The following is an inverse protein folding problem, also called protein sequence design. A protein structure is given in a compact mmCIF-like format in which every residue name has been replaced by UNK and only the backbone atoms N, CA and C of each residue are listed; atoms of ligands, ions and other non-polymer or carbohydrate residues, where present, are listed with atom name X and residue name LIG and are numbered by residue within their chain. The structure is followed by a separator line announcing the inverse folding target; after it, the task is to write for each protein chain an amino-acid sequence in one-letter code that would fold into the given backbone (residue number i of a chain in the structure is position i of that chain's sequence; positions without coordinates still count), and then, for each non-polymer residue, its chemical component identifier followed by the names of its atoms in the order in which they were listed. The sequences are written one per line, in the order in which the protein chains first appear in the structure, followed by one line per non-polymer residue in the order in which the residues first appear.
data_IF_688598923685
#
_entry.id   IF_688598923685
#
_cell.length_a   1.000
_cell.length_b   1.000
_cell.length_c   1.000
_cell.angle_alpha   90.00
_cell.angle_beta   90.00
_cell.angle_gamma   90.00
#
_symmetry.space_group_name_H-M   'P 1'
#
loop_
_entity.id
_entity.type
_entity.pdbx_description
1 polymer ?
#
# COMPACT_ATOMS: atom_id res chain seq x y z
N UNK A 1 25.94 16.25 7.41
CA UNK A 1 24.78 17.30 6.88
C UNK A 1 24.83 16.83 5.26
N UNK A 2 24.83 16.19 4.62
CA UNK A 2 24.42 15.52 2.98
C UNK A 2 22.82 15.55 3.15
N UNK A 3 22.30 14.88 4.23
CA UNK A 3 20.78 14.80 4.05
C UNK A 3 19.81 15.22 3.73
N UNK A 4 20.60 16.91 3.66
CA UNK A 4 19.38 18.14 4.19
C UNK A 4 19.28 18.58 2.40
N UNK A 5 20.17 18.29 1.29
CA UNK A 5 20.27 18.41 -0.12
C UNK A 5 19.54 17.39 -0.61
N UNK A 6 19.64 16.08 -1.08
CA UNK A 6 18.07 15.13 -1.43
C UNK A 6 16.81 15.10 -1.04
N UNK A 7 17.04 15.48 0.94
CA UNK A 7 15.71 16.01 1.38
C UNK A 7 15.17 16.76 0.68
N UNK A 8 15.99 18.57 0.57
CA UNK A 8 14.86 20.00 0.07
C UNK A 8 14.64 19.53 -1.61
N UNK A 9 15.67 18.46 -2.14
CA UNK A 9 15.69 18.06 -3.49
C UNK A 9 14.13 17.01 -3.94
N UNK A 10 13.94 16.14 -3.21
CA UNK A 10 12.85 16.04 -3.32
C UNK A 10 11.37 16.55 -2.32
N UNK A 11 11.60 17.31 -1.56
CA UNK A 11 10.44 17.92 -1.00
C UNK A 11 10.29 19.09 -2.26
N UNK A 12 11.38 19.95 -2.78
CA UNK A 12 10.96 20.70 -4.13
C UNK A 12 10.42 19.79 -5.18
N UNK A 13 9.95 18.89 -5.51
CA UNK A 13 9.53 18.31 -6.47
C UNK A 13 8.02 17.05 -5.65
N UNK A 14 8.19 16.83 -4.58
CA UNK A 14 7.08 15.99 -4.58
C UNK A 14 5.92 16.80 -3.73
N UNK A 15 6.85 17.55 -3.07
CA UNK A 15 5.74 18.37 -2.37
C UNK A 15 4.32 19.07 -3.64
N UNK A 16 5.05 19.54 -4.79
CA UNK A 16 4.06 20.06 -5.52
C UNK A 16 3.29 19.05 -6.43
N UNK A 17 4.12 17.91 -6.59
CA UNK A 17 3.50 17.14 -7.24
C UNK A 17 1.65 16.69 -6.03
N UNK A 18 2.13 16.42 -4.81
CA UNK A 18 1.15 15.79 -3.74
C UNK A 18 0.35 17.07 -4.05
N UNK A 19 0.63 18.23 -4.02
CA UNK A 19 -0.47 19.21 -3.91
C UNK A 19 -1.16 19.34 -4.75
N UNK A 20 -0.65 18.93 -5.89
CA UNK A 20 -1.68 19.43 -7.54
C UNK A 20 -2.51 18.11 -7.80
N UNK A 21 -2.01 16.48 -7.22
CA UNK A 21 -2.20 15.47 -7.25
C UNK A 21 -3.60 15.33 -6.25
N UNK A 22 -3.29 15.64 -5.35
CA UNK A 22 -3.76 14.93 -3.80
C UNK A 22 -4.31 15.55 -2.96
N UNK A 23 -4.10 17.21 -3.18
CA UNK A 23 -4.00 18.38 -2.52
C UNK A 23 -5.75 18.19 -2.27
N UNK A 24 -7.22 18.78 -3.25
CA UNK A 24 -8.25 18.29 -3.40
C UNK A 24 -9.19 17.71 -2.76
N UNK A 25 -8.95 16.34 -2.91
CA UNK A 25 -9.08 15.36 -2.68
C UNK A 25 -9.05 14.81 -0.79
N UNK A 26 -8.15 15.29 -0.76
CA UNK A 26 -7.67 14.90 0.77
C UNK A 26 -8.02 15.96 1.58
N UNK A 27 -8.43 17.38 1.29
CA UNK A 27 -9.00 18.38 1.83
C UNK A 27 -10.77 17.82 1.85
N UNK A 28 -10.96 17.62 0.68
CA UNK A 28 -12.57 16.67 0.94
C UNK A 28 -13.02 16.04 2.10
N UNK A 29 -11.54 14.78 2.27
CA UNK A 29 -11.31 13.80 2.78
C UNK A 29 -11.88 14.76 4.73
N UNK A 30 -11.24 15.29 4.68
CA UNK A 30 -10.65 16.10 6.09
C UNK A 30 -11.66 17.08 6.66
N UNK A 31 -12.56 17.54 5.53
CA UNK A 31 -14.00 18.27 5.98
C UNK A 31 -14.65 17.40 6.19
N UNK A 32 -14.92 16.21 5.54
CA UNK A 32 -15.94 14.85 5.83
C UNK A 32 -15.55 14.42 7.44
N UNK A 33 -14.20 14.75 7.78
CA UNK A 33 -13.87 13.69 8.65
C UNK A 33 -14.30 14.65 10.27
N UNK A 34 -13.86 16.17 10.11
CA UNK A 34 -14.43 17.43 10.87
C UNK A 34 -15.76 17.28 10.69
N UNK A 35 -16.35 17.30 9.56
CA UNK A 35 -18.33 17.09 9.79
C UNK A 35 -19.01 16.10 11.32
N UNK A 36 -17.96 14.58 10.39
CA UNK A 36 -18.05 13.62 11.10
C UNK A 36 -18.05 13.42 13.08
N UNK A 37 -17.10 14.07 13.26
CA UNK A 37 -16.61 14.60 14.75
C UNK A 37 -16.90 15.47 15.02
N UNK A 38 -17.56 16.80 14.29
CA UNK A 38 -18.73 17.92 14.78
C UNK A 38 -20.26 17.17 15.42
N UNK A 39 -20.54 16.06 14.08
CA UNK A 39 -21.97 15.37 14.45
C UNK A 39 -21.87 14.65 16.02
N UNK A 40 -20.47 14.33 16.43
CA UNK A 40 -20.58 13.40 17.61
C UNK A 40 -20.19 14.31 18.96
N UNK A 41 -20.29 16.01 18.90
CA UNK A 41 -19.90 16.63 19.45
C UNK A 41 -21.04 17.05 20.62
N UNK A 42 -21.50 17.46 21.66
CA UNK A 42 -22.16 18.18 21.98
C UNK A 42 -22.33 19.76 21.91
N UNK A 43 -23.47 20.12 21.79
CA UNK A 43 -23.89 21.64 21.85
C UNK A 43 -23.13 22.48 23.37
N UNK A 44 -22.41 23.06 23.04
CA UNK A 44 -21.55 23.54 24.39
C UNK A 44 -20.10 22.75 24.37
N UNK A 45 -19.53 22.04 23.84
CA UNK A 45 -18.46 21.22 23.59
C UNK A 45 -17.26 21.87 22.93
N UNK A 46 -15.95 21.87 22.84
CA UNK A 46 -14.92 22.87 22.04
C UNK A 46 -15.30 22.49 20.72
N UNK A 47 -14.56 23.11 19.90
CA UNK A 47 -14.61 22.89 18.01
C UNK A 47 -13.50 22.24 17.87
N UNK A 48 -13.87 21.31 17.01
CA UNK A 48 -13.22 20.22 16.58
C UNK A 48 -12.10 20.51 16.41
N UNK A 49 -10.54 20.06 16.86
CA UNK A 49 -9.65 21.10 16.81
C UNK A 49 -9.07 20.04 15.48
N UNK A 50 -8.46 21.05 14.45
CA UNK A 50 -7.28 20.52 13.32
C UNK A 50 -6.38 20.09 14.08
N UNK A 51 -5.55 20.37 14.73
CA UNK A 51 -4.61 19.18 15.38
C UNK A 51 -4.85 17.94 15.25
N UNK A 52 -5.67 17.58 15.98
CA UNK A 52 -6.39 16.01 16.47
C UNK A 52 -6.49 15.67 15.16
N UNK A 53 -7.15 16.46 13.97
CA UNK A 53 -7.57 15.71 12.69
C UNK A 53 -6.49 15.41 12.18
N UNK A 54 -5.52 16.22 12.26
CA UNK A 54 -3.95 16.00 11.23
C UNK A 54 -3.73 14.64 11.82
N UNK A 55 -3.47 14.79 13.22
CA UNK A 55 -2.82 13.65 13.69
C UNK A 55 -3.75 12.31 13.58
N UNK A 56 -4.94 12.01 12.85
CA UNK A 56 -5.67 11.25 12.80
C UNK A 56 -5.42 10.57 11.46
N UNK A 57 -4.95 11.56 10.61
CA UNK A 57 -4.78 11.38 9.00
C UNK A 57 -3.28 11.33 8.89
N UNK A 58 -2.28 11.32 9.24
CA UNK A 58 -1.26 11.23 9.04
C UNK A 58 -1.00 9.58 9.73
N UNK A 59 -1.62 9.38 10.31
CA UNK A 59 -1.69 7.77 11.03
C UNK A 59 -2.77 7.05 9.64
N UNK A 60 -3.44 7.64 9.48
CA UNK A 60 -4.07 6.23 8.98
C UNK A 60 -3.36 6.61 6.86
N UNK A 61 -2.75 7.63 6.82
CA UNK A 61 -1.09 7.63 5.85
C UNK A 61 -0.60 6.77 5.70
N UNK A 62 0.04 6.70 6.95
CA UNK A 62 0.80 5.62 7.73
C UNK A 62 0.33 4.51 6.71
N UNK A 63 -0.72 4.25 7.31
CA UNK A 63 -1.58 2.73 7.66
C UNK A 63 -1.66 2.35 5.65
N UNK A 64 -2.51 3.63 5.37
CA UNK A 64 -2.61 3.34 3.51
C UNK A 64 -1.62 2.92 2.76
N UNK A 65 -0.54 3.98 3.24
CA UNK A 65 1.39 3.52 2.30
C UNK A 65 1.58 1.88 2.90
N UNK A 66 1.78 1.80 3.98
CA UNK A 66 2.49 0.25 4.41
C UNK A 66 1.69 -0.74 3.66
N UNK A 67 0.41 -0.96 3.89
CA UNK A 67 -0.84 -2.01 3.63
C UNK A 67 -1.02 -1.75 1.94
N UNK A 68 -1.18 -0.78 1.76
CA UNK A 68 -1.65 -0.69 -0.01
C UNK A 68 -0.47 0.18 -0.62
N UNK A 69 -0.06 1.37 -0.89
CA UNK A 69 1.09 1.84 -1.90
C UNK A 69 2.08 1.36 -1.94
N UNK A 70 3.33 0.83 -0.64
CA UNK A 70 4.04 0.29 -0.93
C UNK A 70 4.13 -1.57 -1.34
N UNK A 71 3.34 -2.01 -0.39
CA UNK A 71 3.45 -3.51 -1.26
C UNK A 71 3.05 -3.53 -2.58
N UNK A 72 1.92 -3.16 -3.01
CA UNK A 72 1.82 -2.85 -4.78
C UNK A 72 2.69 -2.24 -5.34
N UNK A 73 4.04 -1.29 -4.95
CA UNK A 73 4.68 -0.77 -5.62
C UNK A 73 5.76 -1.44 -5.83
N UNK A 74 6.36 -2.41 -4.44
CA UNK A 74 7.16 -3.68 -4.22
C UNK A 74 7.09 -4.82 -5.01
N UNK A 75 5.74 -5.10 -5.53
CA UNK A 75 5.23 -5.94 -6.18
C UNK A 75 5.51 -5.70 -7.61
N UNK A 76 5.56 -4.89 -8.00
CA UNK A 76 5.72 -4.18 -9.38
C UNK A 76 7.20 -4.06 -10.23
N UNK A 77 7.81 -3.31 -8.60
CA UNK A 77 9.54 -3.25 -8.92
C UNK A 77 10.16 -4.45 -8.85
N UNK A 78 9.89 -5.73 -8.11
CA UNK A 78 10.40 -6.90 -7.69
C UNK A 78 9.29 -7.82 -8.04
N UNK A 79 8.84 -8.09 -9.04
CA UNK A 79 7.94 -9.19 -9.37
C UNK A 79 8.37 -10.50 -8.92
N UNK A 80 7.55 -11.51 -8.28
CA UNK A 80 7.96 -12.53 -7.93
C UNK A 80 8.66 -13.43 -8.45
N UNK A 81 9.75 -14.04 -8.47
CA UNK A 81 10.61 -14.94 -9.62
C UNK A 81 9.46 -15.72 -9.99
N UNK A 82 9.39 -15.99 -11.17
CA UNK A 82 8.51 -17.58 -11.47
C UNK A 82 8.99 -18.93 -10.71
N UNK A 83 7.81 -19.32 -9.82
CA UNK A 83 8.00 -20.58 -9.38
C UNK A 83 8.57 -21.38 -9.90
N UNK A 84 9.78 -22.24 -9.70
CA UNK A 84 10.54 -23.38 -10.94
C UNK A 84 9.28 -24.14 -11.38
N UNK A 85 8.99 -24.37 -12.70
CA UNK A 85 8.06 -25.21 -12.78
C UNK A 85 8.57 -26.87 -12.27
N UNK A 86 7.69 -27.55 -11.41
CA UNK A 86 8.37 -28.47 -10.81
C UNK A 86 8.78 -29.39 -12.00
N UNK A 87 9.94 -29.64 -11.98
CA UNK A 87 10.77 -30.76 -12.87
C UNK A 87 9.57 -31.91 -13.08
N UNK A 88 8.80 -31.82 -13.88
CA UNK A 88 7.69 -33.05 -13.94
C UNK A 88 8.84 -34.59 -13.97
N UNK A 89 9.11 -35.24 -12.78
CA UNK A 89 9.85 -36.29 -12.95
C UNK A 89 9.80 -36.97 -14.18
N UNK A 90 9.86 -37.38 -15.22
CA UNK A 90 9.48 -38.34 -16.00
C UNK A 90 10.61 -39.75 -16.07
N UNK A 91 10.58 -39.92 -14.50
CA UNK A 91 11.01 -41.50 -14.10
C UNK A 91 9.84 -42.42 -13.21
N UNK A 92 8.63 -42.21 -13.90
CA UNK A 92 7.86 -43.24 -13.61
C UNK A 92 6.90 -43.31 -14.45
N UNK A 93 7.03 -44.26 -15.42
CA UNK A 93 6.17 -44.49 -16.67
C UNK A 93 6.87 -45.94 -17.50
N UNK A 94 8.00 -46.49 -16.73
CA UNK A 94 8.08 -47.77 -17.31
C UNK A 94 8.06 -49.01 -16.93
N UNK A 95 7.51 -49.70 -15.95
CA UNK A 95 7.47 -50.72 -15.29
C UNK A 95 5.85 -51.00 -14.93
N UNK A 96 5.67 -50.74 -16.12
CA UNK A 96 4.04 -51.46 -16.50
C UNK A 96 3.38 -52.28 -17.58
N UNK A 97 4.72 -52.98 -18.36
CA UNK A 97 4.49 -53.52 -19.86
C UNK A 97 5.37 -54.89 -19.51
N UNK A 98 5.32 -55.99 -18.48
CA UNK A 98 5.87 -56.70 -19.04
C UNK A 98 5.30 -58.14 -18.08
N UNK A 99 3.81 -58.71 -18.34
CA UNK A 99 2.87 -59.40 -17.81
C UNK A 99 1.44 -59.57 -18.54
N UNK A 100 1.95 -60.02 -19.72
CA UNK A 100 0.77 -60.06 -20.55
C UNK A 100 1.65 -60.95 -21.77
N UNK A 101 2.58 -61.76 -22.14
CA UNK A 101 2.21 -63.33 -22.64
C UNK A 101 3.48 -63.73 -22.61
N UNK A 102 2.54 -65.22 -22.22
CA UNK A 102 2.86 -66.49 -22.01
C UNK A 102 1.70 -67.63 -22.10
N UNK A 103 1.14 -68.40 -23.27
CA UNK A 103 0.61 -69.28 -22.93
C UNK A 103 1.03 -70.09 -22.40
#
# INVERSE_FOLDING_TARGET
MSDDIAFKIQLGIILPKLKDTVGDNLSNIIEELVSILSYGTLEGEDKVELSAVKEIIMKDIEIFLDNDVLPALDAKLNPPEPEPEAEVDEESAEEAEAEEVAE
#
